data_IF_725533254743
#
_entry.id   IF_725533254743
#
_cell.length_a   1.000
_cell.length_b   1.000
_cell.length_c   1.000
_cell.angle_alpha   90.00
_cell.angle_beta   90.00
_cell.angle_gamma   90.00
#
_symmetry.space_group_name_H-M   'P 1'
#
loop_
_entity.id
_entity.type
_entity.pdbx_description
1 polymer ?
#
# COMPACT_ATOMS: atom_id res chain seq x y z
N UNK A 1 2.05 45.65 -48.84
CA UNK A 1 1.40 46.24 -47.38
C UNK A 1 2.18 46.87 -46.31
N UNK A 2 1.73 47.44 -45.79
CA UNK A 2 2.49 47.93 -44.34
C UNK A 2 2.47 47.10 -43.55
N UNK A 3 3.63 47.25 -42.90
CA UNK A 3 4.10 46.02 -41.61
C UNK A 3 3.13 46.15 -40.92
N UNK A 4 2.75 47.33 -39.93
CA UNK A 4 1.69 47.23 -39.42
C UNK A 4 0.07 46.60 -39.29
N UNK A 5 0.08 46.36 -40.65
CA UNK A 5 -1.33 45.92 -40.97
C UNK A 5 -1.14 44.38 -41.33
N UNK A 6 -0.10 44.01 -41.45
CA UNK A 6 0.74 42.74 -41.48
C UNK A 6 0.62 41.87 -39.92
N UNK A 7 0.94 42.78 -39.11
CA UNK A 7 1.06 42.45 -37.58
C UNK A 7 -0.33 42.72 -37.31
N UNK A 8 -0.81 43.36 -37.61
CA UNK A 8 -2.44 43.30 -36.95
C UNK A 8 -3.55 42.04 -37.71
N UNK A 9 -3.07 42.20 -38.50
CA UNK A 9 -3.69 40.50 -38.96
C UNK A 9 -3.01 39.22 -38.31
N UNK A 10 -2.00 39.41 -38.34
CA UNK A 10 -1.28 37.79 -37.64
C UNK A 10 -1.92 37.87 -36.10
N UNK A 11 -2.06 39.21 -35.51
CA UNK A 11 -2.41 39.30 -33.91
C UNK A 11 -4.10 39.02 -33.78
N UNK A 12 -4.92 39.24 -34.64
CA UNK A 12 -6.23 38.98 -35.13
C UNK A 12 -6.23 37.46 -35.84
N UNK A 13 -5.45 36.89 -36.47
CA UNK A 13 -5.48 35.34 -36.70
C UNK A 13 -5.12 34.54 -34.96
N UNK A 14 -4.20 35.03 -34.94
CA UNK A 14 -3.65 34.34 -33.57
C UNK A 14 -4.82 34.22 -32.70
N UNK A 15 -5.35 35.61 -31.92
CA UNK A 15 -6.55 35.81 -31.26
C UNK A 15 -7.64 34.71 -31.49
N UNK A 16 -8.21 34.75 -33.08
CA UNK A 16 -8.99 33.71 -33.57
C UNK A 16 -8.79 32.17 -33.34
N UNK A 17 -7.42 31.65 -33.56
CA UNK A 17 -6.70 30.62 -33.31
C UNK A 17 -7.43 29.84 -31.94
N UNK A 18 -8.20 28.24 -32.57
CA UNK A 18 -8.15 27.34 -31.34
C UNK A 18 -7.28 26.93 -30.78
N UNK A 19 -6.36 27.62 -29.55
CA UNK A 19 -5.23 27.93 -28.43
C UNK A 19 -4.75 28.64 -27.96
N UNK A 20 -5.45 29.74 -28.15
CA UNK A 20 -5.19 31.21 -27.85
C UNK A 20 -5.64 31.61 -27.37
N UNK A 21 -5.49 31.27 -25.27
CA UNK A 21 -7.34 31.42 -24.60
C UNK A 21 -8.09 30.95 -24.39
N UNK A 22 -8.29 30.20 -23.10
CA UNK A 22 -9.39 29.57 -22.34
C UNK A 22 -10.57 29.47 -23.35
N UNK A 23 -10.18 28.19 -24.64
CA UNK A 23 -11.32 27.69 -25.33
C UNK A 23 -11.29 26.30 -24.31
N UNK A 24 -12.59 25.80 -24.64
CA UNK A 24 -13.28 24.56 -24.49
C UNK A 24 -12.40 23.57 -24.33
N UNK A 25 -11.65 23.00 -25.15
CA UNK A 25 -10.69 22.04 -25.69
C UNK A 25 -9.25 22.40 -24.75
N UNK A 26 -9.37 23.55 -24.30
CA UNK A 26 -7.69 23.60 -23.54
C UNK A 26 -8.10 23.00 -22.07
N UNK A 27 -9.50 23.70 -21.48
CA UNK A 27 -9.82 23.19 -20.31
C UNK A 27 -9.85 21.25 -20.46
N UNK A 28 -10.56 20.41 -21.07
CA UNK A 28 -10.46 19.54 -21.38
C UNK A 28 -9.08 18.76 -21.57
N UNK A 29 -8.36 19.54 -22.32
CA UNK A 29 -6.25 19.02 -22.35
C UNK A 29 -5.89 19.34 -21.11
N UNK A 30 -6.56 20.39 -20.17
CA UNK A 30 -5.92 20.65 -18.90
C UNK A 30 -6.27 19.03 -17.85
N UNK A 31 -7.31 19.25 -17.67
CA UNK A 31 -8.43 18.27 -17.31
C UNK A 31 -7.56 16.75 -17.46
N UNK A 32 -8.01 16.17 -18.86
CA UNK A 32 -7.50 14.95 -19.30
C UNK A 32 -5.57 15.39 -19.23
N UNK A 33 -5.31 15.89 -18.45
CA UNK A 33 -3.55 16.29 -18.12
C UNK A 33 -3.36 15.71 -16.72
N UNK A 34 -4.71 16.75 -15.81
CA UNK A 34 -4.42 16.17 -14.76
C UNK A 34 -4.57 14.93 -13.77
N UNK A 35 -6.01 14.22 -14.56
CA UNK A 35 -5.97 12.86 -14.91
C UNK A 35 -4.82 11.87 -15.20
N UNK A 36 -3.99 12.06 -16.32
CA UNK A 36 -2.60 11.92 -16.81
C UNK A 36 -1.41 11.65 -15.92
N UNK A 37 -1.42 13.10 -15.22
CA UNK A 37 -0.55 13.18 -14.38
C UNK A 37 -0.75 13.06 -12.80
N UNK A 38 -1.75 12.20 -12.38
CA UNK A 38 -2.25 11.74 -10.71
C UNK A 38 -2.11 12.72 -10.07
N UNK A 39 -2.33 14.51 -10.44
CA UNK A 39 -2.48 15.53 -9.48
C UNK A 39 -3.71 15.12 -8.41
N UNK A 40 -3.42 15.69 -7.51
CA UNK A 40 -4.65 15.54 -6.31
C UNK A 40 -5.48 15.70 -6.50
N UNK A 41 -7.22 14.95 -6.24
CA UNK A 41 -8.34 15.36 -6.55
C UNK A 41 -8.85 16.83 -5.67
N UNK A 42 -8.43 16.95 -4.56
CA UNK A 42 -8.16 17.65 -3.52
C UNK A 42 -9.99 17.17 -2.72
N UNK A 43 -10.16 15.98 -2.72
CA UNK A 43 -10.98 15.36 -1.66
C UNK A 43 -10.23 14.19 -0.72
N UNK A 44 -8.77 14.13 -1.12
CA UNK A 44 -7.84 13.14 -0.64
C UNK A 44 -8.03 13.50 0.89
N UNK A 45 -7.89 12.45 1.29
CA UNK A 45 -7.12 12.76 3.20
C UNK A 45 -5.77 12.66 2.66
N UNK A 46 -5.23 14.16 3.41
CA UNK A 46 -3.77 14.32 3.15
C UNK A 46 -2.91 13.38 3.68
N UNK A 47 -2.72 12.20 4.26
CA UNK A 47 -2.22 11.32 4.58
C UNK A 47 -2.41 10.12 4.05
N UNK A 48 -3.39 9.41 3.21
CA UNK A 48 -3.38 8.50 2.33
C UNK A 48 -3.50 8.65 0.85
N UNK A 49 -2.84 8.00 0.38
CA UNK A 49 -2.92 7.90 -1.14
C UNK A 49 -4.45 7.20 -1.97
N UNK A 50 -5.52 8.17 -2.23
CA UNK A 50 -7.01 7.94 -2.02
C UNK A 50 -6.83 7.29 -3.90
N UNK A 51 -6.47 7.98 -4.66
CA UNK A 51 -6.63 7.62 -5.80
C UNK A 51 -5.91 5.91 -5.89
N UNK A 52 -5.07 5.54 -5.31
CA UNK A 52 -3.90 4.43 -5.81
C UNK A 52 -5.35 3.60 -5.11
N UNK A 53 -5.74 3.56 -3.61
CA UNK A 53 -6.47 2.99 -3.14
C UNK A 53 -7.73 2.92 -3.14
N UNK A 54 -8.37 4.05 -4.25
CA UNK A 54 -9.58 3.70 -4.94
C UNK A 54 -9.63 2.82 -6.42
N UNK A 55 -8.48 3.26 -6.90
CA UNK A 55 -8.16 2.01 -8.12
C UNK A 55 -7.87 1.17 -8.14
N UNK A 56 -7.17 0.13 -6.60
CA UNK A 56 -6.85 -0.85 -6.62
C UNK A 56 -8.22 -1.80 -6.36
N UNK A 57 -9.33 -1.19 -5.43
CA UNK A 57 -10.09 -1.33 -5.08
C UNK A 57 -10.87 -2.00 -5.43
N UNK A 58 -11.09 -0.93 -6.83
CA UNK A 58 -11.88 -1.19 -8.02
C UNK A 58 -11.61 -2.15 -8.83
N UNK A 59 -10.63 -2.36 -9.14
CA UNK A 59 -10.00 -3.30 -10.27
C UNK A 59 -9.76 -4.31 -9.69
N UNK A 60 -9.55 -5.07 -8.04
CA UNK A 60 -9.78 -6.25 -7.11
C UNK A 60 -11.39 -6.43 -7.53
N UNK A 61 -11.80 -5.33 -7.23
CA UNK A 61 -13.49 -5.69 -7.57
C UNK A 61 -14.57 -6.28 -8.79
N UNK A 62 -13.68 -5.59 -10.01
CA UNK A 62 -14.22 -5.64 -11.52
C UNK A 62 -13.46 -6.46 -12.08
N UNK A 63 -12.24 -7.12 -11.15
CA UNK A 63 -11.53 -8.48 -12.05
C UNK A 63 -11.97 -10.07 -11.34
N UNK A 64 -11.91 -9.66 -9.80
CA UNK A 64 -12.03 -10.52 -8.67
C UNK A 64 -12.95 -10.85 -8.19
N UNK A 65 -13.99 -10.15 -8.68
CA UNK A 65 -15.38 -10.26 -8.11
C UNK A 65 -15.57 -9.42 -6.92
N UNK A 66 -14.90 -9.22 -5.84
CA UNK A 66 -15.02 -8.42 -4.77
C UNK A 66 -13.69 -7.77 -4.18
N UNK A 67 -13.64 -6.56 -4.39
CA UNK A 67 -12.61 -5.83 -3.61
C UNK A 67 -12.60 -5.23 -1.89
N UNK A 68 -11.62 -5.49 -1.17
CA UNK A 68 -11.77 -5.04 0.04
C UNK A 68 -10.74 -4.35 0.53
N UNK A 69 -11.08 -3.34 1.30
CA UNK A 69 -10.50 -2.38 2.03
C UNK A 69 -10.08 -2.21 3.41
N UNK A 70 -9.08 -2.22 3.98
CA UNK A 70 -9.17 -2.17 5.68
C UNK A 70 -9.09 -0.91 6.20
N UNK A 71 -9.71 -0.19 7.11
CA UNK A 71 -10.07 1.03 7.77
C UNK A 71 -9.25 0.61 9.05
N UNK A 72 -8.08 1.77 9.46
CA UNK A 72 -7.67 1.43 10.82
C UNK A 72 -6.85 2.65 11.72
N UNK A 73 -6.64 2.91 12.57
CA UNK A 73 -5.96 3.86 13.34
C UNK A 73 -4.30 3.28 13.49
N UNK A 74 -3.37 3.97 12.89
CA UNK A 74 -2.37 4.06 13.07
C UNK A 74 -1.38 4.56 14.28
N UNK A 75 -1.04 4.56 15.01
CA UNK A 75 -0.27 5.25 16.20
C UNK A 75 1.41 5.20 15.51
N UNK A 76 2.19 6.19 14.89
CA UNK A 76 3.29 6.15 14.53
C UNK A 76 4.01 7.16 15.65
N UNK A 77 5.25 6.87 15.92
CA UNK A 77 6.41 7.17 16.96
C UNK A 77 7.21 7.43 16.12
N UNK A 78 7.40 9.03 15.64
CA UNK A 78 8.15 9.55 14.73
C UNK A 78 9.92 9.92 15.76
N UNK A 79 11.10 9.46 15.45
CA UNK A 79 11.99 9.67 16.21
C UNK A 79 13.10 10.31 14.78
N UNK A 80 13.11 11.54 15.48
CA UNK A 80 14.12 12.16 14.94
C UNK A 80 15.19 12.40 15.84
N UNK A 81 16.10 12.52 15.07
CA UNK A 81 17.94 13.12 15.58
C UNK A 81 18.45 13.73 15.26
N UNK A 82 18.35 14.89 16.15
CA UNK A 82 19.28 16.69 15.68
C UNK A 82 20.06 16.74 16.48
N UNK A 83 21.35 17.20 15.87
CA UNK A 83 22.48 17.70 16.38
C UNK A 83 22.43 19.03 16.39
N UNK A 84 22.62 19.65 17.51
CA UNK A 84 23.14 21.04 17.49
C UNK A 84 24.51 21.50 18.50
N UNK A 85 25.25 21.83 17.48
CA UNK A 85 26.57 22.47 18.17
C UNK A 85 26.58 23.85 18.71
N UNK A 86 27.36 24.55 19.28
CA UNK A 86 27.84 25.54 19.84
C UNK A 86 26.60 26.37 20.83
N UNK A 87 25.88 25.58 21.55
CA UNK A 87 24.31 26.16 22.12
C UNK A 87 25.27 26.54 23.31
N UNK A 88 24.41 28.07 23.71
CA UNK A 88 24.54 28.49 24.76
C UNK A 88 24.01 27.91 26.46
N UNK A 89 24.31 28.18 27.48
CA UNK A 89 23.71 27.42 28.33
C UNK A 89 21.66 27.55 28.59
N UNK A 90 21.34 29.40 28.61
CA UNK A 90 20.34 29.61 27.95
C UNK A 90 19.56 28.69 26.42
N UNK A 91 20.03 28.62 25.78
CA UNK A 91 19.83 28.07 24.56
C UNK A 91 19.09 26.33 24.82
N UNK A 92 20.34 25.56 25.53
CA UNK A 92 20.48 24.38 26.36
C UNK A 92 18.97 23.71 26.44
N UNK A 93 19.16 25.00 28.21
CA UNK A 93 17.90 25.02 28.94
C UNK A 93 16.68 25.04 28.14
N UNK A 94 16.61 25.60 27.20
CA UNK A 94 15.21 26.29 26.10
C UNK A 94 14.82 25.01 25.44
N UNK A 95 16.02 23.61 25.20
CA UNK A 95 15.90 22.49 24.97
C UNK A 95 15.61 21.77 25.53
N UNK A 96 15.57 21.52 26.42
CA UNK A 96 15.31 20.52 27.61
C UNK A 96 13.83 21.20 28.38
N UNK A 97 13.66 22.15 28.10
CA UNK A 97 12.17 22.22 28.53
C UNK A 97 11.18 21.63 27.61
N UNK A 98 11.56 21.34 26.76
CA UNK A 98 10.73 20.00 25.46
C UNK A 98 10.11 18.72 26.41
N UNK A 99 9.01 18.19 26.41
CA UNK A 99 8.78 17.08 26.93
C UNK A 99 9.21 16.27 26.47
N UNK A 100 8.97 16.72 24.94
CA UNK A 100 9.35 15.30 23.91
C UNK A 100 10.53 14.73 23.70
N UNK A 101 11.46 15.97 24.22
CA UNK A 101 13.20 15.67 23.75
C UNK A 101 13.84 14.85 24.47
N UNK A 102 14.27 13.77 24.55
CA UNK A 102 15.70 13.13 24.94
C UNK A 102 16.91 13.05 24.77
N UNK A 103 17.86 13.61 25.55
CA UNK A 103 19.32 13.62 25.09
C UNK A 103 19.94 12.33 25.18
N UNK A 104 20.60 12.48 24.32
CA UNK A 104 21.59 10.91 23.52
C UNK A 104 22.99 10.79 24.28
N UNK A 105 23.38 12.33 23.87
CA UNK A 105 24.66 12.51 24.32
C UNK A 105 24.77 14.42 24.10
N UNK A 106 26.10 13.93 25.38
CA UNK A 106 26.03 16.19 25.47
C UNK A 106 27.77 16.22 25.96
N UNK A 107 28.60 16.72 24.48
CA UNK A 107 29.81 17.54 25.14
C UNK A 107 29.76 19.06 25.44
N UNK A 108 30.63 19.56 26.15
CA UNK A 108 30.87 20.81 27.22
C UNK A 108 32.08 20.97 26.89
N UNK A 109 32.25 22.31 26.13
CA UNK A 109 33.44 22.78 25.53
C UNK A 109 33.77 24.06 26.64
N UNK A 110 34.36 24.16 26.90
CA UNK A 110 34.48 25.39 27.52
C UNK A 110 36.25 26.84 27.22
N UNK A 111 35.76 27.52 26.80
CA UNK A 111 36.55 28.66 26.07
C UNK A 111 36.98 29.53 27.51
N UNK A 112 37.95 30.10 27.54
CA UNK A 112 38.44 30.80 28.61
C UNK A 112 38.96 32.05 27.35
N UNK A 113 37.99 32.87 27.47
CA UNK A 113 38.99 34.13 26.18
C UNK A 113 39.08 35.03 27.96
N UNK A 114 40.47 35.78 27.69
CA UNK A 114 41.26 36.49 28.43
C UNK A 114 40.87 37.99 27.45
N UNK A 115 40.31 39.05 27.97
CA UNK A 115 40.10 39.85 27.88
C UNK A 115 41.33 40.96 27.75
N UNK A 116 41.97 41.56 26.85
CA UNK A 116 43.49 42.02 27.10
C UNK A 116 43.19 43.82 27.27
N UNK A 117 42.00 43.99 27.74
CA UNK A 117 42.10 45.64 28.05
C UNK A 117 41.30 45.41 29.49
N UNK A 118 40.46 44.72 30.09
CA UNK A 118 40.19 44.93 31.70
C UNK A 118 40.65 43.88 32.04
N UNK A 119 41.51 42.64 32.24
CA UNK A 119 41.77 41.95 32.90
C UNK A 119 40.68 40.58 33.81
N UNK A 120 39.54 40.72 33.06
CA UNK A 120 38.54 39.84 33.78
C UNK A 120 38.43 38.53 32.17
N UNK A 121 38.54 37.30 33.28
CA UNK A 121 38.25 36.10 32.50
C UNK A 121 36.65 36.00 32.23
N UNK A 122 36.33 35.83 31.21
CA UNK A 122 34.81 35.57 30.90
C UNK A 122 35.33 34.08 30.33
N UNK A 123 34.47 33.00 30.99
CA UNK A 123 34.78 31.65 30.85
C UNK A 123 33.38 31.51 29.50
N UNK A 124 33.14 31.28 28.45
CA UNK A 124 32.46 31.17 27.69
C UNK A 124 32.61 29.59 27.98
N UNK A 125 30.69 28.75 27.72
CA UNK A 125 31.11 27.31 27.88
C UNK A 125 29.93 27.20 26.60
N UNK A 126 30.34 26.21 25.41
CA UNK A 126 29.52 25.97 24.79
C UNK A 126 29.05 24.38 24.60
N UNK A 127 28.12 24.10 24.17
CA UNK A 127 27.48 22.65 24.25
C UNK A 127 27.09 22.21 22.89
N UNK A 128 27.63 21.58 22.65
CA UNK A 128 26.80 20.45 21.47
C UNK A 128 26.05 19.05 22.11
N UNK A 129 24.98 18.92 21.30
CA UNK A 129 24.03 17.84 21.96
C UNK A 129 23.62 17.31 21.23
N UNK A 130 23.28 15.75 20.80
CA UNK A 130 22.66 14.82 20.07
C UNK A 130 21.09 14.72 20.79
N UNK A 131 20.33 14.89 20.02
CA UNK A 131 18.93 15.17 20.90
C UNK A 131 18.16 14.08 20.35
N UNK A 132 16.87 13.73 20.71
CA UNK A 132 15.95 12.12 20.01
C UNK A 132 14.94 13.30 20.89
N UNK A 133 14.13 13.44 19.34
CA UNK A 133 12.67 14.25 19.75
C UNK A 133 11.49 12.83 19.51
N UNK A 134 10.90 12.69 20.05
CA UNK A 134 10.10 11.59 20.07
C UNK A 134 8.57 12.42 19.64
N UNK A 135 8.06 12.23 18.83
CA UNK A 135 6.58 12.51 18.58
C UNK A 135 5.85 11.77 18.42
N UNK A 136 4.37 11.79 18.57
CA UNK A 136 3.23 10.39 18.23
C UNK A 136 2.69 11.72 18.01
N UNK A 137 2.06 10.69 16.71
CA UNK A 137 1.38 11.00 14.94
C UNK A 137 0.75 9.97 15.41
N UNK A 138 -0.71 9.90 14.65
CA UNK A 138 -1.82 9.37 14.94
C UNK A 138 -2.43 9.44 13.41
N UNK A 139 -2.85 8.65 12.79
CA UNK A 139 -3.21 8.68 11.37
C UNK A 139 -4.21 7.25 11.05
N UNK A 140 -5.21 7.63 10.28
CA UNK A 140 -6.15 6.78 10.08
C UNK A 140 -5.56 6.18 8.40
N UNK A 141 -5.41 5.61 8.40
CA UNK A 141 -4.78 4.90 7.51
C UNK A 141 -5.50 3.72 6.73
N UNK A 142 -5.90 4.03 5.38
CA UNK A 142 -7.24 2.72 4.75
C UNK A 142 -5.72 2.00 3.65
N UNK A 143 -5.79 0.83 3.77
CA UNK A 143 -4.88 -0.45 2.68
C UNK A 143 -5.52 -1.26 2.02
N UNK A 144 -5.46 -1.23 0.78
CA UNK A 144 -5.95 -2.40 -0.11
C UNK A 144 -5.44 -3.85 1.04
N UNK A 145 -6.47 -4.71 0.66
CA UNK A 145 -6.42 -6.07 1.09
C UNK A 145 -6.11 -7.15 -0.10
N UNK A 146 -5.12 -7.85 -0.39
CA UNK A 146 -4.96 -8.84 -1.44
C UNK A 146 -6.54 -9.56 -1.16
N UNK A 147 -7.59 -9.99 -2.07
CA UNK A 147 -8.67 -10.79 -1.92
C UNK A 147 -8.06 -12.60 -1.56
N UNK A 148 -7.11 -13.01 -2.00
CA UNK A 148 -6.21 -14.01 -1.25
C UNK A 148 -5.66 -13.75 0.12
N UNK A 149 -5.76 -13.18 0.66
CA UNK A 149 -5.83 -12.43 1.78
C UNK A 149 -6.79 -12.46 3.02
N UNK A 150 -7.78 -11.82 2.43
CA UNK A 150 -8.85 -12.15 2.81
C UNK A 150 -9.83 -13.54 3.01
N UNK A 151 -10.45 -13.35 4.48
CA UNK A 151 -11.24 -14.19 4.87
C UNK A 151 -12.33 -14.13 5.65
N UNK A 152 -13.53 -14.90 4.80
CA UNK A 152 -15.35 -14.34 5.11
C UNK A 152 -15.91 -15.64 5.73
N UNK A 153 -16.33 -15.71 6.54
CA UNK A 153 -17.07 -16.90 7.07
C UNK A 153 -18.57 -17.06 5.32
N UNK A 154 -18.70 -18.27 5.17
CA UNK A 154 -19.54 -18.85 3.98
C UNK A 154 -20.76 -18.57 4.10
N UNK A 155 -21.42 -18.25 5.84
CA UNK A 155 -22.44 -18.25 6.13
C UNK A 155 -22.94 -16.76 5.82
N UNK A 156 -21.78 -15.76 5.63
CA UNK A 156 -22.04 -14.58 5.74
C UNK A 156 -22.07 -13.72 4.63
N UNK A 157 -23.35 -12.69 4.73
CA UNK A 157 -23.48 -11.88 3.24
C UNK A 157 -23.12 -10.60 3.49
N UNK A 158 -22.63 -10.07 4.51
CA UNK A 158 -21.93 -8.76 4.98
C UNK A 158 -21.33 -8.97 5.76
N UNK A 159 -20.08 -8.13 5.78
CA UNK A 159 -18.63 -8.38 6.81
C UNK A 159 -19.42 -8.19 8.26
N UNK A 160 -20.20 -7.09 8.37
CA UNK A 160 -20.02 -6.75 9.90
C UNK A 160 -21.41 -7.69 10.14
N UNK A 161 -22.45 -8.71 9.52
CA UNK A 161 -23.08 -9.40 10.20
C UNK A 161 -22.16 -10.98 9.99
N UNK A 162 -20.92 -11.16 9.78
CA UNK A 162 -20.13 -12.19 9.26
C UNK A 162 -19.65 -12.63 10.94
N UNK A 163 -19.87 -13.48 11.78
CA UNK A 163 -19.06 -14.73 12.72
C UNK A 163 -18.29 -14.73 12.60
N UNK A 164 -17.43 -14.29 11.68
CA UNK A 164 -15.93 -14.65 11.08
C UNK A 164 -15.32 -13.70 9.69
N UNK A 165 -14.60 -12.73 10.26
CA UNK A 165 -13.58 -12.24 9.37
C UNK A 165 -12.47 -12.26 9.78
N UNK A 166 -11.05 -12.46 8.71
CA UNK A 166 -9.79 -12.42 8.98
C UNK A 166 -9.08 -12.13 8.14
N UNK A 167 -7.89 -11.21 8.21
CA UNK A 167 -7.09 -11.15 7.06
C UNK A 167 -5.68 -12.07 7.53
N UNK A 168 -5.29 -12.23 6.74
CA UNK A 168 -4.02 -13.96 6.84
C UNK A 168 -3.16 -12.81 6.20
N UNK A 169 -1.89 -12.71 6.78
CA UNK A 169 -0.83 -12.11 6.35
C UNK A 169 0.40 -13.12 6.44
N UNK A 170 1.63 -12.87 5.38
CA UNK A 170 2.64 -13.37 5.57
C UNK A 170 3.64 -12.38 6.70
N UNK A 171 3.99 -12.48 7.63
CA UNK A 171 4.35 -11.35 8.30
C UNK A 171 6.32 -12.20 8.49
N UNK A 172 7.55 -11.22 8.61
CA UNK A 172 8.73 -11.81 8.72
C UNK A 172 8.62 -11.95 10.76
N UNK A 173 9.15 -12.88 11.18
CA UNK A 173 9.72 -12.81 12.60
C UNK A 173 10.49 -11.33 13.18
N UNK A 174 10.95 -10.79 12.73
CA UNK A 174 11.55 -9.74 13.28
C UNK A 174 10.17 -8.57 13.22
N UNK A 175 9.63 -8.90 12.38
CA UNK A 175 8.24 -7.69 12.07
C UNK A 175 7.40 -7.84 13.37
N UNK A 176 6.83 -8.99 13.47
CA UNK A 176 6.54 -9.54 14.56
C UNK A 176 7.23 -9.18 16.14
N UNK A 177 8.37 -8.89 16.16
CA UNK A 177 9.23 -8.31 17.01
C UNK A 177 8.63 -7.25 17.12
N UNK A 178 8.60 -6.53 16.10
CA UNK A 178 8.59 -5.25 15.70
C UNK A 178 7.24 -4.23 16.50
N UNK A 179 6.22 -4.88 15.99
CA UNK A 179 4.65 -4.98 16.60
C UNK A 179 4.67 -5.31 18.32
N UNK A 180 6.04 -5.69 18.64
CA UNK A 180 6.02 -5.72 20.61
C UNK A 180 5.69 -7.19 20.99
N UNK A 181 5.40 -8.32 20.16
CA UNK A 181 5.37 -9.08 20.75
C UNK A 181 6.70 -10.01 21.35
N UNK A 182 6.50 -10.74 21.74
CA UNK A 182 7.55 -11.31 22.70
C UNK A 182 8.34 -12.28 21.86
N UNK A 183 9.70 -11.97 21.93
CA UNK A 183 10.72 -12.71 20.62
C UNK A 183 10.81 -14.34 21.37
N UNK A 184 10.44 -15.44 22.60
CA UNK A 184 10.03 -16.29 22.49
C UNK A 184 9.01 -16.69 22.51
N UNK A 185 7.90 -16.06 22.14
CA UNK A 185 6.27 -16.75 21.53
C UNK A 185 6.57 -17.00 19.74
N UNK A 186 7.01 -15.57 19.55
CA UNK A 186 7.22 -15.75 18.14
C UNK A 186 8.25 -16.40 17.51
N UNK A 187 9.68 -16.80 18.36
CA UNK A 187 10.58 -17.96 18.21
C UNK A 187 9.91 -19.61 18.11
N UNK A 188 8.94 -19.65 19.21
CA UNK A 188 8.26 -21.26 18.67
C UNK A 188 7.22 -21.19 17.13
N UNK A 189 7.08 -20.08 16.88
CA UNK A 189 5.75 -20.31 15.86
C UNK A 189 6.62 -20.91 14.75
N UNK A 190 5.52 -21.79 13.78
CA UNK A 190 6.03 -22.49 12.68
C UNK A 190 6.23 -21.55 11.27
N UNK A 191 7.06 -21.79 10.81
CA UNK A 191 7.18 -20.64 8.97
C UNK A 191 6.01 -21.55 8.41
N UNK A 192 5.19 -20.59 7.43
CA UNK A 192 4.63 -21.24 6.75
C UNK A 192 4.56 -20.22 5.31
N UNK A 193 4.21 -21.08 4.26
CA UNK A 193 4.52 -20.78 2.93
C UNK A 193 3.28 -20.61 2.04
N UNK A 194 1.98 -21.13 2.82
CA UNK A 194 0.52 -21.23 1.79
C UNK A 194 -0.01 -20.29 1.07
N UNK A 195 -0.08 -19.24 1.44
CA UNK A 195 -0.18 -17.89 0.93
C UNK A 195 0.85 -17.81 -0.78
N UNK A 196 2.02 -17.87 -0.47
CA UNK A 196 2.77 -17.75 -1.91
C UNK A 196 2.91 -18.26 -2.60
N UNK A 197 2.16 -20.09 -2.84
CA UNK A 197 1.58 -20.59 -3.60
C UNK A 197 -0.17 -20.39 -4.04
N UNK A 198 -0.75 -19.23 -3.74
CA UNK A 198 -2.15 -19.17 -4.22
C UNK A 198 -1.98 -19.02 -5.74
N UNK A 199 -2.87 -19.48 -6.30
CA UNK A 199 -3.06 -18.90 -7.84
C UNK A 199 -3.45 -17.97 -8.40
N UNK A 200 -3.91 -16.91 -7.39
CA UNK A 200 -4.13 -15.18 -7.81
C UNK A 200 -2.21 -14.64 -7.79
N UNK A 201 -1.83 -14.89 -6.67
CA UNK A 201 -0.92 -14.31 -6.16
C UNK A 201 0.25 -14.57 -7.43
N UNK A 202 0.20 -16.01 -7.70
CA UNK A 202 1.34 -16.88 -8.71
C UNK A 202 0.77 -16.37 -10.16
N UNK A 203 -0.58 -15.66 -10.57
CA UNK A 203 -0.36 -15.20 -11.79
C UNK A 203 -0.08 -13.41 -11.65
N UNK A 204 0.15 -13.05 -10.69
CA UNK A 204 -0.04 -11.55 -10.71
C UNK A 204 1.53 -11.08 -11.63
N UNK A 205 2.92 -12.42 -11.49
CA UNK A 205 3.89 -12.26 -11.50
C UNK A 205 4.17 -13.18 -12.90
N UNK A 206 4.95 -12.75 -13.76
CA UNK A 206 5.32 -12.99 -14.84
C UNK A 206 6.31 -14.22 -14.63
N UNK A 207 6.54 -14.99 -15.59
CA UNK A 207 7.58 -16.66 -15.30
C UNK A 207 9.15 -15.84 -15.14
N UNK A 208 9.67 -15.58 -14.01
CA UNK A 208 10.99 -15.56 -13.48
C UNK A 208 10.66 -13.83 -12.59
N UNK A 209 9.46 -13.09 -11.94
CA UNK A 209 9.46 -12.59 -11.41
C UNK A 209 8.76 -13.11 -10.17
N UNK A 210 8.59 -14.26 -10.19
CA UNK A 210 8.36 -14.93 -8.63
C UNK A 210 9.48 -14.78 -7.88
N UNK A 211 9.23 -14.63 -6.15
CA UNK A 211 10.23 -14.24 -5.60
C UNK A 211 10.71 -15.85 -5.25
N UNK A 212 12.35 -15.80 -5.43
CA UNK A 212 12.59 -16.88 -4.58
C UNK A 212 12.57 -17.39 -3.25
N UNK A 213 10.88 -18.39 -3.18
CA UNK A 213 11.05 -18.73 -1.75
C UNK A 213 12.42 -19.74 -1.59
N UNK A 214 13.29 -19.56 -1.19
CA UNK A 214 14.58 -20.40 -0.92
C UNK A 214 14.63 -19.83 0.64
N UNK A 215 14.04 -20.78 1.63
CA UNK A 215 13.68 -20.58 3.10
C UNK A 215 15.44 -19.53 3.27
N UNK A 216 14.79 -18.39 4.28
CA UNK A 216 15.86 -17.40 4.90
C UNK A 216 16.72 -18.30 5.61
N UNK A 217 18.50 -18.25 5.55
CA UNK A 217 19.41 -19.09 6.40
C UNK A 217 19.38 -18.01 7.70
N UNK A 218 18.58 -16.31 7.94
CA UNK A 218 18.37 -15.87 9.18
C UNK A 218 17.05 -16.28 9.76
N UNK A 219 16.49 -16.75 10.81
CA UNK A 219 15.85 -17.07 11.62
C UNK A 219 14.76 -15.92 11.30
N UNK A 220 15.31 -14.56 11.75
CA UNK A 220 14.35 -13.19 11.88
C UNK A 220 13.64 -13.25 10.74
N UNK A 221 13.86 -13.39 9.87
CA UNK A 221 14.19 -13.46 8.36
C UNK A 221 12.65 -14.30 7.59
N UNK A 222 12.90 -15.32 9.02
CA UNK A 222 11.84 -16.66 8.11
C UNK A 222 10.35 -15.71 8.74
N UNK A 223 8.96 -16.07 7.12
CA UNK A 223 7.82 -15.64 7.00
C UNK A 223 7.28 -16.54 7.70
N UNK A 224 6.07 -16.28 8.74
CA UNK A 224 5.04 -16.74 9.48
C UNK A 224 3.33 -16.22 9.53
N UNK A 225 2.44 -17.49 8.70
CA UNK A 225 1.43 -16.89 8.72
C UNK A 225 0.74 -16.35 10.10
N UNK A 226 0.44 -15.33 10.15
CA UNK A 226 -0.43 -14.22 10.80
C UNK A 226 -1.72 -13.85 10.66
N UNK A 227 -2.87 -14.22 11.04
CA UNK A 227 -4.63 -14.40 11.17
C UNK A 227 -5.01 -12.87 12.08
N UNK A 228 -5.07 -12.05 11.56
CA UNK A 228 -6.08 -11.23 12.40
C UNK A 228 -7.32 -11.37 12.20
N UNK A 229 -7.95 -12.35 13.43
CA UNK A 229 -9.21 -12.31 13.20
C UNK A 229 -10.17 -11.71 14.10
N UNK A 230 -11.45 -11.25 13.36
CA UNK A 230 -12.42 -10.58 14.08
C UNK A 230 -13.94 -11.75 14.14
N UNK A 231 -13.67 -12.31 15.79
CA UNK A 231 -14.88 -13.53 16.03
C UNK A 231 -16.09 -12.92 16.63
N UNK A 232 -16.96 -13.38 16.31
CA UNK A 232 -18.45 -13.12 17.53
C UNK A 232 -18.18 -14.63 17.98
N UNK A 233 -17.86 -14.09 19.69
CA UNK A 233 -17.87 -15.56 20.15
C UNK A 233 -18.33 -15.10 22.00
N UNK A 234 -19.32 -15.94 22.43
CA UNK A 234 -19.50 -16.00 23.50
C UNK A 234 -18.58 -16.38 24.63
N UNK A 235 -17.85 -15.10 25.07
CA UNK A 235 -16.66 -15.60 26.10
C UNK A 235 -16.51 -15.52 27.04
N UNK A 236 -17.61 -15.04 27.99
CA UNK A 236 -18.03 -14.69 29.31
C UNK A 236 -18.70 -16.20 29.76
N UNK A 237 -19.75 -16.73 29.08
CA UNK A 237 -20.67 -17.93 29.04
C UNK A 237 -22.13 -16.93 29.46
N UNK A 238 -22.38 -15.66 29.28
CA UNK A 238 -23.45 -15.05 29.15
C UNK A 238 -24.54 -15.06 28.45
N UNK A 239 -24.18 -15.86 26.97
CA UNK A 239 -25.34 -15.94 26.17
C UNK A 239 -25.21 -14.96 25.59
N UNK A 240 -24.25 -14.23 25.08
CA UNK A 240 -24.09 -13.36 23.91
C UNK A 240 -23.06 -13.09 23.64
N UNK A 241 -23.02 -13.10 22.26
CA UNK A 241 -21.54 -12.83 21.45
C UNK A 241 -21.09 -11.45 21.23
N UNK A 242 -19.97 -11.23 22.04
CA UNK A 242 -18.69 -9.83 21.75
C UNK A 242 -17.95 -10.44 20.49
N UNK A 243 -17.77 -9.56 19.84
CA UNK A 243 -16.95 -9.32 18.87
C UNK A 243 -15.15 -9.12 19.73
N UNK A 244 -14.44 -9.88 19.19
CA UNK A 244 -13.09 -9.82 19.43
C UNK A 244 -11.94 -9.97 18.20
N UNK A 245 -10.77 -9.19 18.42
CA UNK A 245 -9.96 -9.06 17.95
C UNK A 245 -9.11 -10.00 17.81
N UNK A 246 -8.55 -11.12 17.47
CA UNK A 246 -7.67 -12.09 18.13
C UNK A 246 -6.41 -12.01 16.73
N UNK A 247 -5.01 -11.68 17.22
CA UNK A 247 -4.28 -12.23 16.38
C UNK A 247 -3.27 -13.72 16.66
N UNK A 248 -3.65 -14.67 15.66
CA UNK A 248 -3.14 -16.01 15.95
C UNK A 248 -2.29 -16.25 14.79
N UNK A 249 -1.70 -17.22 15.07
CA UNK A 249 0.26 -17.59 14.25
C UNK A 249 -0.33 -18.91 14.82
N UNK A 250 0.22 -19.82 14.06
CA UNK A 250 0.75 -21.16 14.46
C UNK A 250 0.40 -22.20 15.14
N UNK A 251 -0.75 -22.04 15.25
CA UNK A 251 -1.65 -22.37 16.64
C UNK A 251 -1.36 -21.46 18.23
N UNK A 252 -0.65 -20.60 18.22
CA UNK A 252 -0.89 -19.84 19.44
C UNK A 252 -1.25 -18.24 19.06
N UNK A 253 -2.10 -18.16 20.16
CA UNK A 253 -2.74 -16.42 20.38
C UNK A 253 -1.70 -15.89 20.76
N UNK A 254 -1.91 -15.06 20.31
CA UNK A 254 -0.73 -13.53 20.72
C UNK A 254 -1.36 -12.65 21.12
N UNK A 255 -2.61 -12.10 20.56
CA UNK A 255 -3.35 -10.77 20.94
C UNK A 255 -5.07 -11.41 21.55
N UNK A 256 -5.69 -10.80 22.59
CA UNK A 256 -6.94 -10.88 22.35
C UNK A 256 -7.69 -9.50 23.10
N UNK A 257 -8.03 -9.03 22.06
CA UNK A 257 -8.75 -8.03 22.23
C UNK A 257 -10.29 -7.45 21.98
N UNK A 258 -10.62 -6.98 22.81
CA UNK A 258 -12.19 -6.70 22.87
C UNK A 258 -12.64 -5.46 21.48
N UNK A 259 -13.34 -5.79 20.68
CA UNK A 259 -13.80 -4.81 19.92
C UNK A 259 -14.96 -4.55 19.74
N UNK A 260 -15.52 -3.41 19.09
CA UNK A 260 -16.87 -3.11 18.73
C UNK A 260 -17.36 -2.95 17.75
N UNK A 261 -16.24 -3.57 16.53
CA UNK A 261 -15.95 -3.31 15.13
C UNK A 261 -15.56 -3.70 14.22
N UNK A 262 -15.65 -4.14 13.00
CA UNK A 262 -15.25 -5.00 12.29
C UNK A 262 -14.27 -3.91 11.32
N UNK A 263 -12.75 -3.79 11.32
CA UNK A 263 -12.43 -2.33 9.67
C UNK A 263 -12.34 -2.48 8.20
N UNK A 264 -13.19 -4.11 8.08
CA UNK A 264 -13.03 -4.25 6.63
C UNK A 264 -13.99 -3.40 5.74
N UNK A 265 -14.22 -3.20 4.69
CA UNK A 265 -15.43 -2.73 3.62
C UNK A 265 -15.06 -3.26 2.37
N UNK A 266 -16.28 -4.24 2.10
CA UNK A 266 -16.14 -4.57 0.55
C UNK A 266 -17.01 -3.82 -0.80
N UNK A 267 -16.51 -3.81 -2.19
CA UNK A 267 -17.27 -3.70 -2.81
C UNK A 267 -16.92 -4.84 -3.98
N UNK A 268 -18.40 -5.09 -4.32
CA UNK A 268 -18.80 -5.86 -5.68
C UNK A 268 -19.25 -5.27 -6.79
N UNK A 269 -19.52 -5.60 -8.09
CA UNK A 269 -19.60 -4.67 -8.89
C UNK A 269 -21.22 -4.83 -9.20
N UNK A 270 -21.29 -5.94 -9.14
CA UNK A 270 -22.53 -7.33 -9.68
C UNK A 270 -23.11 -7.93 -8.47
N UNK A 271 -23.85 -7.76 -7.43
CA UNK A 271 -24.05 -8.30 -6.35
C UNK A 271 -25.13 -9.00 -6.94
N UNK A 272 -24.76 -10.39 -6.14
CA UNK A 272 -25.76 -11.39 -6.03
C UNK A 272 -26.60 -11.62 -4.70
N UNK A 273 -27.56 -11.71 -5.06
CA UNK A 273 -28.57 -11.79 -3.56
C UNK A 273 -28.06 -13.04 -2.53
N UNK A 274 -28.16 -12.57 -1.35
CA UNK A 274 -28.03 -13.62 -0.50
C UNK A 274 -26.68 -14.31 -0.31
N UNK A 275 -25.51 -13.96 -1.24
CA UNK A 275 -24.34 -14.08 -1.20
C UNK A 275 -23.16 -13.40 -1.05
N UNK A 276 -22.20 -12.99 -0.43
CA UNK A 276 -20.82 -12.10 -0.11
C UNK A 276 -20.42 -12.27 -1.96
N UNK A 277 -19.56 -12.86 -1.86
CA UNK A 277 -19.67 -13.37 -3.53
C UNK A 277 -20.20 -13.14 -4.53
N UNK A 278 -20.12 -11.76 -5.07
CA UNK A 278 -21.00 -11.42 -6.54
C UNK A 278 -20.23 -11.83 -7.35
N UNK A 279 -20.92 -11.22 -8.84
CA UNK A 279 -20.08 -11.29 -10.23
C UNK A 279 -19.27 -9.78 -10.43
N UNK A 280 -17.88 -10.77 -11.16
CA UNK A 280 -16.96 -9.31 -11.81
C UNK A 280 -17.76 -8.80 -13.09
N UNK A 281 -17.14 -7.69 -13.76
CA UNK A 281 -17.04 -7.64 -14.76
C UNK A 281 -16.32 -8.63 -15.53
N UNK A 282 -15.22 -9.35 -15.60
CA UNK A 282 -14.26 -10.33 -15.67
C UNK A 282 -15.26 -11.83 -16.24
N UNK A 283 -16.23 -11.51 -15.22
CA UNK A 283 -16.53 -12.87 -15.55
C UNK A 283 -18.10 -13.27 -16.53
N UNK A 284 -18.24 -11.49 -16.64
CA UNK A 284 -19.24 -11.69 -17.74
C UNK A 284 -18.52 -11.49 -19.82
N UNK A 285 -17.04 -11.34 -19.44
CA UNK A 285 -15.88 -10.83 -20.70
C UNK A 285 -15.55 -12.42 -20.87
N UNK A 286 -15.17 -13.81 -19.77
CA UNK A 286 -14.23 -14.55 -20.06
C UNK A 286 -15.06 -15.67 -20.97
N UNK A 287 -16.88 -15.58 -21.15
CA UNK A 287 -16.98 -16.64 -22.53
C UNK A 287 -16.51 -16.22 -23.79
N UNK A 288 -16.69 -14.50 -24.13
CA UNK A 288 -16.30 -14.09 -25.25
C UNK A 288 -14.97 -13.79 -25.66
N UNK A 289 -14.45 -14.15 -24.50
CA UNK A 289 -12.75 -14.15 -24.70
C UNK A 289 -12.24 -15.54 -24.54
N UNK A 290 -12.90 -16.78 -24.32
CA UNK A 290 -12.63 -17.75 -24.54
C UNK A 290 -13.32 -18.27 -25.94
N UNK A 291 -14.29 -17.72 -26.49
CA UNK A 291 -14.50 -18.23 -27.77
C UNK A 291 -13.58 -17.38 -28.58
N UNK A 292 -13.58 -15.96 -28.73
CA UNK A 292 -12.27 -15.39 -29.54
C UNK A 292 -11.33 -15.99 -29.63
N UNK A 293 -9.81 -16.28 -28.37
CA UNK A 293 -9.19 -16.73 -28.12
C UNK A 293 -8.84 -18.53 -29.32
N UNK A 294 -10.11 -18.99 -29.11
CA UNK A 294 -10.38 -20.37 -29.75
C UNK A 294 -10.43 -19.96 -31.27
N UNK A 295 -11.47 -19.10 -31.44
CA UNK A 295 -11.48 -19.26 -33.04
C UNK A 295 -10.27 -18.46 -33.43
N UNK A 296 -9.66 -17.47 -33.20
CA UNK A 296 -8.61 -16.77 -33.59
C UNK A 296 -7.32 -17.88 -33.51
N UNK A 297 -7.29 -18.83 -32.55
CA UNK A 297 -5.77 -19.41 -32.65
C UNK A 297 -6.12 -21.22 -33.90
N UNK A 298 -7.75 -20.96 -33.91
CA UNK A 298 -7.91 -21.79 -35.16
C UNK A 298 -7.51 -22.00 -36.49
N UNK A 299 -7.65 -20.45 -36.58
CA UNK A 299 -7.85 -19.58 -37.91
C UNK A 299 -6.00 -19.42 -38.13
N UNK A 300 -5.15 -18.99 -37.22
CA UNK A 300 -3.62 -18.77 -37.34
C UNK A 300 -3.45 -20.48 -37.63
N UNK A 301 -3.57 -21.68 -37.45
CA UNK A 301 -3.21 -22.71 -37.25
C UNK A 301 -3.66 -23.11 -38.56
N UNK A 302 -4.83 -22.70 -39.05
CA UNK A 302 -5.33 -22.86 -40.72
C UNK A 302 -4.19 -22.51 -41.57
N UNK A 303 -3.97 -21.01 -41.25
CA UNK A 303 -3.24 -20.32 -42.25
C UNK A 303 -1.89 -20.75 -42.22
N UNK A 304 -1.60 -21.03 -40.94
CA UNK A 304 0.09 -21.97 -40.89
C UNK A 304 0.67 -23.35 -41.80
N UNK A 305 -0.95 -23.93 -41.87
CA UNK A 305 -0.94 -25.10 -42.68
C UNK A 305 -1.05 -24.88 -44.25
N UNK A 306 -1.84 -23.76 -43.88
CA UNK A 306 -1.87 -23.04 -45.93
C UNK A 306 -0.80 -22.76 -46.60
N UNK A 307 -0.27 -21.87 -45.49
CA UNK A 307 1.01 -21.16 -46.12
C UNK A 307 2.48 -22.20 -45.98
N UNK A 308 2.26 -23.21 -45.38
CA UNK A 308 3.68 -24.40 -45.01
C UNK A 308 2.92 -25.91 -45.94
N UNK A 309 2.45 -25.46 -46.93
CA UNK A 309 2.37 -26.55 -47.67
C UNK A 309 2.72 -27.92 -47.62
N UNK A 310 2.86 -29.03 -47.14
CA UNK A 310 4.11 -30.23 -47.21
C UNK A 310 3.31 -30.82 -48.98
N UNK A 311 4.23 -30.40 -49.62
CA UNK A 311 4.37 -31.02 -51.49
C UNK A 311 4.79 -32.50 -51.08
N UNK A 312 3.67 -33.28 -51.57
CA UNK A 312 3.97 -34.93 -51.58
C UNK A 312 4.77 -34.92 -53.14
N UNK A 313 5.72 -35.72 -53.13
CA UNK A 313 6.64 -35.64 -53.96
C UNK A 313 6.68 -37.14 -54.80
N UNK A 314 5.66 -37.45 -55.64
CA UNK A 314 5.89 -38.96 -55.58
C UNK A 314 7.22 -39.84 -56.49
N UNK A 315 7.48 -40.55 -55.50
CA UNK A 315 8.49 -41.53 -56.16
C UNK A 315 9.07 -41.76 -57.58
N UNK A 316 10.21 -41.20 -58.73
CA UNK A 316 10.13 -41.44 -59.98
C UNK A 316 9.30 -40.35 -60.98
N UNK A 317 8.67 -39.55 -60.38
CA UNK A 317 8.39 -38.59 -61.17
C UNK A 317 8.48 -36.86 -60.93
N UNK A 318 9.88 -36.89 -59.94
CA UNK A 318 10.55 -35.69 -59.78
C UNK A 318 11.70 -35.96 -60.79
N UNK A 319 12.17 -35.08 -61.71
CA UNK A 319 13.03 -35.26 -62.29
C UNK A 319 14.29 -34.74 -61.37
#
# INVERSE_FOLDING_TARGET
MDINKLKSIIESEIDDSIGYVETDTVAERQQALEYYLREPYGNEVRDNDGFLILHNWFKDALLQKTGVVKAYWDEKIDVTKEKYENLSDDELLMLLSDPEVEVVSQETDETTIVDDFTGMSRTNRSHSVKIKKTKKDGKVVVENVPPEEFLISKRARTIQDSPFVAHRRMLTRSELVAMGFSKKVVDSLESGDTLEFSPDRIARYSQGEQPNSMGSQDQSMEVVEVYECYIKVDYNNDGIAELRRIVYASNEILEDEECDYVPFHSLCPIPIPHKFYGQSLADRALDLQLIKSTVLRQMLDNLYLTNNYRVGAVEGQVN
#
